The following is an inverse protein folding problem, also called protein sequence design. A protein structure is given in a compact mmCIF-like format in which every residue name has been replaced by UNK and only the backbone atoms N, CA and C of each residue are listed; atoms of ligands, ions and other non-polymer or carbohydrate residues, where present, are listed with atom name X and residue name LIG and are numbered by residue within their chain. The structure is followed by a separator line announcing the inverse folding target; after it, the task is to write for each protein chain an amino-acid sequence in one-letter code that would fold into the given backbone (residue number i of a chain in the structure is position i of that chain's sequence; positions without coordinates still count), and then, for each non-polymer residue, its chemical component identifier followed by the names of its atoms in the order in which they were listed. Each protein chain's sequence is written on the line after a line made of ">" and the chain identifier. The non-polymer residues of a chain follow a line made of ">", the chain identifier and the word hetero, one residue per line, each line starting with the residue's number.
data_IF_130168426006
#
_entry.id   IF_130168426006
#
_cell.length_a   1.000
_cell.length_b   1.000
_cell.length_c   1.000
_cell.angle_alpha   90.00
_cell.angle_beta   90.00
_cell.angle_gamma   90.00
#
_symmetry.space_group_name_H-M   'P 1'
#
loop_
_entity.id
_entity.type
_entity.pdbx_description
1 polymer ?
#
# COMPACT_ATOMS: atom_id res chain seq x y z
N UNK A 1 -71.97 -30.01 72.22
CA UNK A 1 -71.11 -28.55 72.19
C UNK A 1 -69.61 -28.34 71.74
N UNK A 2 -69.38 -28.59 70.27
CA UNK A 2 -68.53 -29.64 69.24
C UNK A 2 -68.09 -28.62 68.61
N UNK A 3 -67.91 -27.10 68.63
CA UNK A 3 -67.17 -25.90 67.70
C UNK A 3 -65.99 -25.47 68.26
N UNK A 4 -65.88 -25.90 70.22
CA UNK A 4 -64.59 -24.65 70.61
C UNK A 4 -63.32 -25.59 70.08
N UNK A 5 -63.21 -26.70 69.88
CA UNK A 5 -61.47 -27.05 69.46
C UNK A 5 -61.35 -26.93 68.13
N UNK A 6 -62.44 -26.58 67.11
CA UNK A 6 -61.91 -25.65 66.01
C UNK A 6 -61.50 -24.49 66.41
N UNK A 7 -61.88 -23.59 67.58
CA UNK A 7 -61.77 -22.18 67.05
C UNK A 7 -60.29 -22.13 68.07
N UNK A 8 -60.22 -22.77 69.01
CA UNK A 8 -58.78 -22.59 69.36
C UNK A 8 -57.48 -23.14 68.94
N UNK A 9 -58.21 -24.23 67.82
CA UNK A 9 -56.93 -24.54 66.66
C UNK A 9 -56.49 -24.17 65.40
N UNK A 10 -57.32 -22.93 64.85
CA UNK A 10 -57.23 -22.21 64.34
C UNK A 10 -57.01 -20.59 64.73
N UNK A 11 -57.38 -20.26 66.14
CA UNK A 11 -56.17 -19.53 66.34
C UNK A 11 -54.88 -19.68 66.74
N UNK A 12 -54.40 -20.67 67.82
CA UNK A 12 -53.22 -21.35 67.61
C UNK A 12 -52.22 -21.31 66.43
N UNK A 13 -52.90 -21.66 64.96
CA UNK A 13 -52.20 -21.49 63.64
C UNK A 13 -51.94 -20.48 63.33
N UNK A 14 -53.41 -19.44 63.49
CA UNK A 14 -52.73 -18.17 63.21
C UNK A 14 -51.87 -17.21 63.93
N UNK A 15 -51.75 -17.57 64.97
CA UNK A 15 -50.73 -17.26 65.84
C UNK A 15 -49.47 -17.86 65.41
N UNK A 16 -49.08 -18.88 65.28
CA UNK A 16 -48.04 -19.39 64.62
C UNK A 16 -47.42 -18.99 63.77
N UNK A 17 -48.65 -18.81 62.35
CA UNK A 17 -48.34 -18.11 61.31
C UNK A 17 -47.85 -16.96 61.34
N UNK A 18 -48.52 -16.11 61.52
CA UNK A 18 -48.11 -14.48 62.41
C UNK A 18 -46.72 -14.61 62.70
N UNK A 19 -46.19 -15.39 64.19
CA UNK A 19 -44.54 -15.43 64.34
C UNK A 19 -43.97 -15.83 63.05
N UNK A 20 -44.14 -16.87 62.50
CA UNK A 20 -43.63 -17.69 61.43
C UNK A 20 -42.87 -17.12 60.29
N UNK A 21 -44.28 -15.46 60.04
CA UNK A 21 -44.26 -14.74 58.97
C UNK A 21 -43.10 -13.71 58.78
N UNK A 22 -42.36 -13.62 60.09
CA UNK A 22 -41.12 -12.76 59.64
C UNK A 22 -40.06 -13.88 59.49
N UNK A 23 -39.83 -14.45 60.38
CA UNK A 23 -38.87 -15.62 60.05
C UNK A 23 -38.89 -15.88 58.67
N UNK A 24 -39.87 -16.34 57.70
CA UNK A 24 -40.12 -16.97 56.60
C UNK A 24 -39.58 -15.58 55.61
N UNK A 25 -40.35 -14.26 55.61
CA UNK A 25 -39.78 -13.17 55.03
C UNK A 25 -38.21 -12.75 55.31
N UNK A 26 -37.63 -13.26 56.50
CA UNK A 26 -36.13 -12.83 56.42
C UNK A 26 -35.71 -13.64 55.43
N UNK A 27 -35.86 -14.71 55.59
CA UNK A 27 -35.25 -15.88 55.26
C UNK A 27 -35.53 -15.94 53.42
N UNK A 28 -36.66 -15.76 52.84
CA UNK A 28 -36.71 -15.15 51.87
C UNK A 28 -36.41 -14.24 51.04
N UNK A 29 -36.12 -12.85 51.78
CA UNK A 29 -35.70 -11.62 51.26
C UNK A 29 -34.21 -12.08 51.59
N UNK A 30 -33.33 -12.81 52.02
CA UNK A 30 -32.13 -13.26 52.34
C UNK A 30 -31.39 -13.79 51.34
N UNK A 31 -32.79 -15.00 51.00
CA UNK A 31 -32.30 -15.99 49.56
C UNK A 31 -32.18 -15.04 48.53
N UNK A 32 -33.08 -14.55 48.49
CA UNK A 32 -33.36 -13.51 47.07
C UNK A 32 -32.04 -12.52 47.01
N UNK A 33 -31.36 -11.70 48.12
CA UNK A 33 -30.85 -11.27 48.21
C UNK A 33 -29.25 -11.31 47.41
N UNK A 34 -29.32 -13.06 48.10
CA UNK A 34 -27.81 -13.53 47.89
C UNK A 34 -27.80 -13.98 46.29
N UNK A 35 -28.64 -14.27 46.01
CA UNK A 35 -29.07 -14.57 44.62
C UNK A 35 -28.67 -13.37 43.77
N UNK A 36 -29.23 -12.70 44.21
CA UNK A 36 -29.13 -11.13 43.47
C UNK A 36 -27.60 -10.79 43.55
N UNK A 37 -26.97 -10.68 44.73
CA UNK A 37 -25.79 -10.43 44.73
C UNK A 37 -24.83 -11.82 44.60
N UNK A 38 -24.57 -12.47 43.91
CA UNK A 38 -24.04 -13.72 43.62
C UNK A 38 -24.48 -13.30 41.84
N UNK A 39 -25.92 -13.02 41.64
CA UNK A 39 -25.56 -12.56 39.64
C UNK A 39 -25.26 -11.41 39.26
N UNK A 40 -25.16 -10.17 40.25
CA UNK A 40 -24.27 -9.24 40.40
C UNK A 40 -23.27 -9.08 40.05
N UNK A 41 -22.57 -10.05 41.21
CA UNK A 41 -21.01 -10.82 41.05
C UNK A 41 -20.28 -11.62 39.85
N UNK A 42 -20.73 -12.32 39.43
CA UNK A 42 -21.23 -12.81 38.15
C UNK A 42 -20.87 -12.16 37.17
N UNK A 43 -22.30 -11.05 36.83
CA UNK A 43 -22.10 -10.34 35.92
C UNK A 43 -20.60 -9.35 35.88
N UNK A 44 -20.19 -9.09 37.11
CA UNK A 44 -19.38 -7.89 36.92
C UNK A 44 -17.51 -8.64 36.57
N UNK A 45 -17.86 -9.68 37.08
CA UNK A 45 -16.72 -10.69 37.04
C UNK A 45 -16.72 -11.16 35.18
N UNK A 46 -18.09 -10.92 34.64
CA UNK A 46 -17.77 -11.56 33.20
C UNK A 46 -17.24 -10.22 32.33
N UNK A 47 -17.80 -9.11 33.11
CA UNK A 47 -17.89 -7.75 32.09
C UNK A 47 -16.41 -7.13 32.50
N UNK A 48 -15.80 -7.70 33.32
CA UNK A 48 -14.60 -7.29 33.32
C UNK A 48 -12.94 -8.38 32.90
N UNK A 49 -13.40 -9.93 32.41
CA UNK A 49 -13.08 -10.74 31.74
C UNK A 49 -13.24 -10.17 30.52
N UNK A 50 -14.48 -9.72 30.02
CA UNK A 50 -14.91 -9.29 28.77
C UNK A 50 -13.94 -7.90 28.22
N UNK A 51 -14.01 -6.94 29.41
CA UNK A 51 -13.05 -5.70 28.71
C UNK A 51 -11.37 -6.19 28.88
N UNK A 52 -10.83 -7.18 29.61
CA UNK A 52 -9.41 -7.52 29.50
C UNK A 52 -9.38 -8.45 27.81
N UNK A 53 -10.38 -8.99 27.54
CA UNK A 53 -10.07 -9.87 26.58
C UNK A 53 -10.44 -8.37 25.29
N UNK A 54 -10.79 -7.59 25.26
CA UNK A 54 -11.05 -6.62 24.52
C UNK A 54 -9.69 -6.03 24.07
N UNK A 55 -9.30 -5.63 25.79
CA UNK A 55 -8.19 -4.63 25.18
C UNK A 55 -6.85 -5.21 24.89
N UNK A 56 -6.87 -7.05 24.90
CA UNK A 56 -5.96 -7.74 24.81
C UNK A 56 -6.25 -7.86 23.04
N UNK A 57 -7.24 -7.65 22.89
CA UNK A 57 -7.83 -7.99 21.01
C UNK A 57 -7.65 -6.65 20.55
N UNK A 58 -7.55 -5.46 20.96
CA UNK A 58 -6.77 -4.31 20.87
C UNK A 58 -5.51 -3.82 20.53
N UNK A 59 -5.29 -4.26 21.33
CA UNK A 59 -3.76 -4.11 21.46
C UNK A 59 -3.07 -5.40 20.70
N UNK A 60 -3.76 -5.94 20.30
CA UNK A 60 -2.73 -7.40 19.70
C UNK A 60 -3.32 -6.75 18.20
N UNK A 61 -4.40 -6.31 17.53
CA UNK A 61 -5.03 -5.59 16.48
C UNK A 61 -3.77 -4.18 16.65
N UNK A 62 -4.02 -3.96 17.17
CA UNK A 62 -2.71 -2.37 16.74
C UNK A 62 -1.31 -2.65 16.51
N UNK A 63 -0.76 -3.45 17.60
CA UNK A 63 0.55 -4.11 17.26
C UNK A 63 1.11 -4.91 16.48
N UNK A 64 -0.20 -5.59 15.42
CA UNK A 64 -0.40 -6.23 14.04
C UNK A 64 -0.11 -5.24 13.04
N UNK A 65 -1.23 -4.37 13.13
CA UNK A 65 -1.48 -3.28 12.03
C UNK A 65 0.17 -2.56 12.06
N UNK A 66 0.41 -1.99 13.27
CA UNK A 66 1.37 -0.87 13.30
C UNK A 66 2.44 -1.91 12.51
N UNK A 67 2.95 -3.41 13.45
CA UNK A 67 3.98 -4.10 12.49
C UNK A 67 4.12 -4.29 10.93
N UNK A 68 2.90 -4.27 10.50
CA UNK A 68 2.37 -5.06 8.91
C UNK A 68 2.71 -3.83 8.31
N UNK A 69 2.51 -2.50 8.78
CA UNK A 69 2.53 -1.13 8.18
C UNK A 69 4.38 -0.75 8.02
N UNK A 70 4.93 -0.97 9.46
CA UNK A 70 6.47 -0.93 9.44
C UNK A 70 7.09 -2.10 8.36
N UNK A 71 6.70 -3.39 8.30
CA UNK A 71 7.38 -4.19 7.15
C UNK A 71 7.48 -3.38 6.01
N UNK A 72 5.70 -3.08 5.42
CA UNK A 72 5.21 -2.29 4.36
C UNK A 72 6.27 -1.35 3.84
N UNK A 73 6.56 -0.52 4.41
CA UNK A 73 7.21 0.84 4.90
C UNK A 73 8.84 0.49 4.33
N UNK A 74 9.39 -0.74 5.15
CA UNK A 74 10.60 -0.59 4.55
C UNK A 74 10.72 -1.77 3.45
N UNK A 75 9.69 -2.40 2.42
CA UNK A 75 10.00 -2.71 1.56
C UNK A 75 9.38 -1.43 0.03
N UNK A 76 8.54 -0.44 0.58
CA UNK A 76 8.67 0.66 0.14
C UNK A 76 10.39 1.37 -0.26
N UNK A 77 10.81 1.39 0.90
CA UNK A 77 12.22 2.06 0.48
C UNK A 77 12.87 1.24 -0.01
N UNK A 78 13.26 0.04 0.20
CA UNK A 78 13.89 -0.64 -0.62
C UNK A 78 13.68 -0.57 -1.97
N UNK A 79 12.20 0.00 -2.83
CA UNK A 79 11.67 -0.75 -4.36
C UNK A 79 11.91 0.74 -4.44
N UNK A 80 11.82 1.80 -3.24
CA UNK A 80 11.96 3.33 -3.90
C UNK A 80 13.87 3.46 -4.43
N UNK A 81 14.94 2.63 -3.28
CA UNK A 81 16.05 2.60 -3.99
C UNK A 81 16.41 1.38 -4.77
N UNK A 82 15.83 0.80 -5.33
CA UNK A 82 15.89 -0.05 -6.50
C UNK A 82 15.68 0.31 -7.85
N UNK A 83 14.29 1.17 -8.06
CA UNK A 83 13.82 2.01 -9.14
C UNK A 83 14.77 3.32 -9.04
N UNK A 84 15.71 3.87 -7.92
CA UNK A 84 16.62 4.94 -8.21
C UNK A 84 17.47 4.50 -8.31
N UNK A 85 18.40 3.18 -7.97
CA UNK A 85 19.44 2.57 -8.67
C UNK A 85 19.07 1.78 -10.07
N UNK A 86 18.15 1.83 -10.82
CA UNK A 86 18.01 1.41 -12.11
C UNK A 86 17.70 2.56 -12.88
N UNK A 87 17.49 4.10 -12.44
CA UNK A 87 17.79 5.52 -12.99
C UNK A 87 19.38 5.42 -13.12
N UNK A 88 19.51 5.64 -12.21
CA UNK A 88 21.30 6.23 -12.27
C UNK A 88 21.73 4.89 -13.07
N UNK A 89 21.79 3.85 -12.81
CA UNK A 89 22.41 3.01 -14.15
C UNK A 89 22.43 3.11 -15.48
N UNK A 90 21.14 3.95 -15.46
CA UNK A 90 20.95 4.25 -17.16
C UNK A 90 21.85 5.67 -17.27
N UNK A 91 22.25 6.32 -16.27
CA UNK A 91 22.59 7.94 -16.27
C UNK A 91 23.88 7.90 -17.62
N UNK A 92 24.77 7.01 -17.83
CA UNK A 92 25.64 6.82 -19.49
C UNK A 92 24.15 6.83 -20.89
N UNK A 93 23.45 5.84 -20.72
CA UNK A 93 22.68 6.12 -21.42
C UNK A 93 22.19 6.83 -21.68
N UNK A 94 21.47 7.88 -20.54
CA UNK A 94 20.79 8.80 -21.43
C UNK A 94 22.03 10.13 -22.21
N UNK A 95 23.38 10.34 -22.15
CA UNK A 95 24.17 10.95 -22.81
C UNK A 95 24.35 10.14 -24.27
N UNK A 96 23.54 8.66 -24.28
CA UNK A 96 24.39 8.37 -25.54
C UNK A 96 22.86 8.92 -26.09
N UNK A 97 21.26 9.05 -25.74
CA UNK A 97 20.44 9.70 -25.89
C UNK A 97 20.49 11.16 -26.49
N UNK A 98 21.39 11.95 -25.51
CA UNK A 98 21.60 12.84 -26.18
C UNK A 98 22.50 13.30 -27.57
N UNK A 99 23.35 12.85 -27.76
CA UNK A 99 24.61 12.43 -28.73
C UNK A 99 23.62 11.76 -29.72
N UNK A 100 22.29 10.97 -29.92
CA UNK A 100 21.36 10.39 -30.69
C UNK A 100 20.48 11.31 -31.40
N UNK A 101 20.03 12.15 -30.43
CA UNK A 101 19.18 13.51 -30.69
C UNK A 101 19.58 14.19 -31.51
N UNK A 102 20.56 14.41 -31.73
CA UNK A 102 21.79 15.37 -32.89
C UNK A 102 21.68 14.83 -33.69
N UNK A 103 21.83 13.73 -33.78
CA UNK A 103 22.16 12.89 -35.31
C UNK A 103 20.74 12.52 -35.99
N UNK A 104 20.61 12.73 -37.58
CA UNK A 104 19.74 12.32 -38.64
C UNK A 104 19.90 11.05 -38.50
N UNK A 105 19.21 10.08 -37.64
CA UNK A 105 19.38 8.51 -37.73
C UNK A 105 19.13 7.98 -39.31
N UNK A 106 18.32 8.54 -40.10
CA UNK A 106 18.08 7.78 -41.63
C UNK A 106 19.37 8.02 -42.36
N UNK A 107 20.31 9.57 -42.20
CA UNK A 107 21.48 9.78 -43.12
C UNK A 107 22.62 8.71 -42.08
N UNK A 108 22.82 8.93 -41.21
CA UNK A 108 23.81 8.03 -40.55
C UNK A 108 23.61 6.53 -40.83
N UNK A 109 22.21 6.07 -40.46
CA UNK A 109 22.22 4.52 -41.36
C UNK A 109 23.04 4.08 -42.38
N UNK A 110 22.72 5.12 -43.40
CA UNK A 110 23.01 4.95 -44.71
C UNK A 110 24.40 4.78 -44.97
N UNK A 111 24.83 5.74 -44.08
CA UNK A 111 26.50 5.93 -43.77
C UNK A 111 27.16 5.07 -43.05
N UNK A 112 26.66 4.54 -41.95
CA UNK A 112 26.81 3.12 -41.69
C UNK A 112 26.76 1.63 -42.14
N UNK A 113 25.85 1.64 -43.43
CA UNK A 113 25.70 0.54 -44.05
C UNK A 113 27.07 0.33 -44.77
N UNK A 114 27.34 1.30 -45.45
CA UNK A 114 28.44 1.68 -46.58
C UNK A 114 29.90 2.07 -45.78
N UNK A 115 30.10 2.41 -44.85
CA UNK A 115 31.52 3.09 -44.42
C UNK A 115 31.35 2.35 -42.95
N UNK A 116 32.96 1.45 -42.92
CA UNK A 116 33.22 1.25 -41.99
C UNK A 116 33.71 1.82 -40.51
N UNK A 117 34.83 3.35 -41.16
CA UNK A 117 34.59 4.36 -40.56
C UNK A 117 33.50 4.85 -39.43
N UNK A 118 32.40 4.69 -39.93
CA UNK A 118 31.23 5.64 -39.71
C UNK A 118 31.02 4.32 -38.41
N UNK A 119 30.97 3.19 -38.82
CA UNK A 119 30.71 2.03 -38.01
C UNK A 119 31.77 2.19 -36.55
N UNK A 120 32.66 2.90 -36.79
CA UNK A 120 33.48 2.47 -35.56
C UNK A 120 33.51 4.10 -34.69
N UNK A 121 32.96 5.15 -35.26
CA UNK A 121 32.23 5.92 -34.18
C UNK A 121 31.41 5.81 -34.01
N UNK A 122 30.55 5.04 -34.47
CA UNK A 122 28.88 4.86 -33.25
C UNK A 122 29.72 3.76 -32.10
N UNK A 123 30.29 3.09 -32.74
CA UNK A 123 31.74 2.14 -31.28
C UNK A 123 31.80 2.98 -30.58
N UNK A 124 32.93 4.19 -30.55
CA UNK A 124 33.60 4.60 -29.63
C UNK A 124 32.32 5.38 -29.26
N UNK A 125 31.55 6.07 -29.77
CA UNK A 125 30.08 6.43 -28.69
C UNK A 125 29.35 5.22 -27.40
N UNK A 126 29.76 4.61 -28.20
CA UNK A 126 28.74 3.17 -27.12
C UNK A 126 30.37 2.71 -26.11
N UNK A 127 31.20 2.76 -25.89
CA UNK A 127 32.18 2.25 -25.44
C UNK A 127 32.11 2.78 -23.77
N UNK A 128 31.25 3.48 -23.71
CA UNK A 128 31.23 4.22 -22.08
C UNK A 128 29.84 4.08 -21.60
N UNK A 129 29.00 3.00 -22.57
CA UNK A 129 27.99 2.12 -22.06
C UNK A 129 27.72 0.66 -21.86
N UNK A 130 27.54 0.22 -20.68
CA UNK A 130 27.78 -1.30 -20.97
C UNK A 130 26.20 -1.60 -20.92
N UNK A 131 25.65 -2.22 -22.02
CA UNK A 131 24.01 -2.86 -21.45
C UNK A 131 23.96 -3.76 -20.61
N UNK A 132 24.71 -4.67 -19.95
CA UNK A 132 24.52 -5.47 -18.70
C UNK A 132 24.62 -5.01 -17.80
N UNK A 133 24.76 -3.89 -17.73
CA UNK A 133 25.03 -2.75 -16.34
C UNK A 133 23.63 -2.70 -16.03
N UNK A 134 22.47 -2.13 -16.64
CA UNK A 134 21.40 -1.82 -16.42
C UNK A 134 20.70 -2.45 -16.07
N UNK A 135 20.43 -2.04 -14.13
CA UNK A 135 19.57 -3.56 -13.50
C UNK A 135 17.94 -3.11 -13.81
N UNK A 136 17.44 -3.91 -15.01
CA UNK A 136 16.32 -3.93 -15.10
C UNK A 136 15.57 -4.66 -14.04
N UNK A 137 16.40 -5.87 -13.72
CA UNK A 137 15.91 -7.10 -12.72
C UNK A 137 14.76 -6.21 -11.42
N UNK A 138 15.90 -5.01 -10.74
CA UNK A 138 15.47 -4.76 -9.52
C UNK A 138 14.21 -4.19 -9.20
N UNK A 139 14.43 -3.21 -10.80
CA UNK A 139 12.68 -2.37 -11.34
C UNK A 139 12.02 -3.10 -11.06
N UNK A 140 11.92 -4.06 -11.88
CA UNK A 140 10.52 -5.06 -11.69
C UNK A 140 10.00 -5.82 -10.55
N UNK A 141 11.02 -6.02 -9.59
CA UNK A 141 10.91 -6.39 -8.23
C UNK A 141 9.95 -5.42 -7.14
N UNK A 142 10.65 -4.10 -7.52
CA UNK A 142 10.20 -2.83 -6.97
C UNK A 142 8.98 -2.48 -7.31
N UNK A 143 8.10 -2.94 -8.14
CA UNK A 143 6.73 -2.49 -8.87
C UNK A 143 5.59 -2.84 -8.10
N UNK A 144 5.44 -3.45 -7.13
CA UNK A 144 4.67 -3.58 -6.80
C UNK A 144 4.23 -2.92 -5.36
N UNK A 145 5.84 -2.20 -5.13
CA UNK A 145 5.92 -1.03 -3.77
C UNK A 145 5.62 0.23 -3.85
N UNK A 146 5.92 0.62 -4.97
CA UNK A 146 6.04 1.95 -5.82
C UNK A 146 4.56 2.11 -6.05
N UNK A 147 4.44 3.63 -6.48
CA UNK A 147 2.87 4.23 -6.87
C UNK A 147 2.81 3.71 -8.11
N UNK A 148 1.38 3.75 -8.59
CA UNK A 148 1.78 4.23 -10.21
C UNK A 148 2.67 4.88 -11.09
N UNK A 149 2.44 6.39 -10.58
CA UNK A 149 3.16 7.63 -10.83
C UNK A 149 4.62 7.04 -11.48
N UNK A 150 5.12 6.58 -10.19
CA UNK A 150 6.63 6.55 -9.98
C UNK A 150 6.84 5.32 -11.20
N UNK A 151 6.09 4.19 -11.20
CA UNK A 151 6.28 3.69 -12.28
C UNK A 151 6.45 3.82 -14.17
N UNK A 152 5.13 4.71 -14.22
CA UNK A 152 4.28 5.28 -15.19
C UNK A 152 5.63 6.05 -15.69
N UNK A 153 6.04 7.00 -14.77
CA UNK A 153 7.39 8.21 -14.94
C UNK A 153 8.92 7.02 -15.39
N UNK A 154 9.10 6.01 -14.39
CA UNK A 154 10.34 4.91 -14.50
C UNK A 154 10.23 4.81 -16.47
N UNK A 155 8.78 4.04 -16.47
CA UNK A 155 8.44 3.15 -17.97
C UNK A 155 8.38 4.01 -18.92
N UNK A 156 8.05 5.57 -18.70
CA UNK A 156 8.70 6.31 -19.78
C UNK A 156 10.18 6.69 -20.43
N UNK A 157 10.52 6.93 -18.97
CA UNK A 157 12.21 7.22 -18.95
C UNK A 157 12.87 6.35 -19.70
N UNK A 158 12.67 4.66 -19.18
CA UNK A 158 13.20 2.96 -20.16
C UNK A 158 12.90 3.85 -21.34
N UNK A 159 11.83 3.54 -21.69
CA UNK A 159 11.54 3.71 -23.20
C UNK A 159 12.00 4.98 -24.28
N UNK A 160 12.19 6.04 -23.44
CA UNK A 160 13.25 6.98 -24.25
C UNK A 160 14.41 6.26 -24.36
N UNK A 161 15.35 5.84 -23.45
CA UNK A 161 16.52 5.41 -23.26
C UNK A 161 17.00 3.96 -24.28
N UNK A 162 15.85 3.01 -24.13
CA UNK A 162 15.75 2.05 -24.71
C UNK A 162 16.35 2.52 -26.43
N UNK A 163 14.95 3.42 -27.05
CA UNK A 163 14.98 3.42 -27.87
C UNK A 163 16.21 4.14 -28.48
N UNK A 164 17.06 4.43 -27.62
CA UNK A 164 18.29 5.97 -28.00
C UNK A 164 19.44 4.12 -28.29
N UNK A 165 18.98 3.20 -27.29
CA UNK A 165 20.63 2.24 -27.45
C UNK A 165 19.95 1.80 -28.26
N UNK A 166 18.80 1.58 -29.10
CA UNK A 166 18.74 0.68 -30.36
C UNK A 166 19.21 1.10 -31.33
N UNK A 167 19.06 2.58 -31.79
CA UNK A 167 19.43 2.77 -32.13
C UNK A 167 21.18 3.41 -32.48
N UNK A 168 21.63 3.41 -31.78
CA UNK A 168 22.79 3.28 -31.66
C UNK A 168 23.31 1.86 -32.25
N UNK A 169 22.74 0.67 -31.11
CA UNK A 169 22.71 -1.22 -31.70
C UNK A 169 22.66 -1.66 -33.58
N UNK A 170 21.99 -0.75 -34.24
CA UNK A 170 21.59 -0.40 -35.26
C UNK A 170 22.67 0.62 -36.24
N UNK A 171 22.88 1.55 -35.70
CA UNK A 171 24.41 1.92 -36.35
C UNK A 171 25.49 1.39 -36.30
N UNK A 172 26.01 1.01 -35.03
CA UNK A 172 27.35 0.19 -35.17
C UNK A 172 27.50 -1.18 -35.88
N UNK A 173 25.57 -1.47 -36.26
CA UNK A 173 25.93 -2.93 -37.08
C UNK A 173 25.63 -2.64 -38.43
N UNK A 174 25.32 -1.40 -38.65
CA UNK A 174 25.13 -1.15 -40.10
C UNK A 174 23.75 -1.23 -41.10
N UNK A 175 22.74 -1.24 -39.37
CA UNK A 175 21.59 -1.26 -40.16
C UNK A 175 20.75 -0.50 -40.20
N UNK A 176 19.73 -0.64 -41.75
CA UNK A 176 20.02 1.03 -42.32
C UNK A 176 18.03 0.71 -41.52
N UNK A 177 17.33 0.21 -41.33
CA UNK A 177 15.85 -0.12 -40.78
C UNK A 177 16.00 0.42 -39.44
N UNK A 178 15.54 2.08 -38.99
CA UNK A 178 14.57 2.01 -37.60
C UNK A 178 13.88 1.18 -37.14
N UNK A 179 14.32 0.22 -36.32
CA UNK A 179 13.22 -0.65 -35.05
C UNK A 179 13.08 0.33 -34.05
N UNK A 180 12.95 1.35 -33.86
CA UNK A 180 13.25 2.02 -32.75
C UNK A 180 11.71 2.66 -32.83
N UNK A 181 11.36 3.27 -34.10
CA UNK A 181 10.14 3.86 -34.23
C UNK A 181 8.70 3.06 -33.62
N UNK A 182 8.48 3.69 -32.28
CA UNK A 182 7.17 3.26 -31.83
C UNK A 182 6.34 4.37 -31.24
N UNK A 183 5.33 4.50 -32.02
CA UNK A 183 3.99 5.46 -31.39
C UNK A 183 3.66 4.29 -29.93
N UNK A 184 3.52 3.62 -29.43
CA UNK A 184 4.13 2.75 -28.54
C UNK A 184 4.35 3.71 -27.38
N UNK A 185 5.74 3.98 -27.77
CA UNK A 185 6.37 4.75 -26.69
C UNK A 185 5.79 6.18 -26.83
N UNK A 186 5.65 6.79 -27.75
CA UNK A 186 5.25 8.23 -27.90
C UNK A 186 3.83 8.21 -26.98
N UNK A 187 3.12 7.43 -27.49
CA UNK A 187 1.89 7.13 -26.29
C UNK A 187 2.35 7.10 -25.05
N UNK A 188 3.54 6.47 -24.75
CA UNK A 188 3.94 6.23 -23.21
C UNK A 188 4.20 7.78 -22.60
N UNK A 189 5.34 7.89 -23.04
CA UNK A 189 6.04 9.38 -22.82
C UNK A 189 4.77 10.20 -22.79
N UNK A 190 3.67 10.24 -23.69
CA UNK A 190 2.11 11.37 -23.62
C UNK A 190 1.27 11.36 -22.27
N UNK A 191 1.29 9.86 -21.89
CA UNK A 191 0.25 9.26 -20.64
C UNK A 191 1.27 9.68 -19.51
N UNK A 192 2.34 9.75 -19.78
CA UNK A 192 3.01 10.41 -18.30
C UNK A 192 3.31 11.31 -18.08
N UNK A 193 3.37 12.53 -19.38
CA UNK A 193 3.87 13.80 -19.61
C UNK A 193 2.34 14.38 -19.96
N UNK A 194 1.04 14.45 -19.61
CA UNK A 194 -0.20 14.63 -20.46
C UNK A 194 -0.28 17.08 -20.65
N UNK A 195 0.68 17.88 -20.10
CA UNK A 195 0.93 19.03 -20.38
C UNK A 195 1.97 19.00 -21.47
N UNK A 196 2.75 17.69 -22.41
CA UNK A 196 3.22 18.01 -23.29
C UNK A 196 2.74 17.27 -24.31
N UNK A 197 1.85 17.05 -24.32
CA UNK A 197 0.98 16.41 -25.34
C UNK A 197 1.05 16.87 -27.06
N UNK A 198 0.91 18.08 -26.79
CA UNK A 198 0.98 18.95 -28.11
C UNK A 198 2.59 18.93 -28.80
N UNK A 199 3.04 19.39 -27.73
CA UNK A 199 4.64 18.82 -28.34
C UNK A 199 5.01 17.56 -28.72
N UNK A 200 4.71 16.49 -28.32
CA UNK A 200 5.07 15.45 -28.55
C UNK A 200 4.09 15.23 -29.51
N UNK A 201 3.18 15.27 -29.66
CA UNK A 201 2.21 15.03 -31.31
C UNK A 201 3.20 15.74 -32.21
N UNK A 202 3.91 17.05 -31.97
CA UNK A 202 4.28 17.94 -33.46
C UNK A 202 5.83 17.27 -33.59
N UNK A 203 6.60 16.83 -32.72
CA UNK A 203 7.71 16.74 -32.87
C UNK A 203 8.08 14.98 -32.68
N UNK A 204 6.99 14.49 -32.41
CA UNK A 204 7.49 12.91 -32.20
C UNK A 204 8.51 12.50 -31.58
N UNK A 205 9.23 11.11 -32.13
CA UNK A 205 9.89 10.86 -31.44
C UNK A 205 11.82 11.38 -31.58
N UNK A 206 11.76 12.87 -32.41
CA UNK A 206 12.63 13.45 -32.36
C UNK A 206 13.24 13.61 -31.02
N UNK A 207 12.14 14.78 -30.08
CA UNK A 207 12.09 14.88 -29.30
C UNK A 207 11.88 14.51 -27.83
N UNK A 208 11.74 13.28 -27.83
CA UNK A 208 11.43 12.58 -26.89
C UNK A 208 12.58 12.86 -25.72
N UNK A 209 14.03 13.10 -26.25
CA UNK A 209 15.26 13.35 -25.39
C UNK A 209 14.80 14.24 -24.07
N UNK A 210 14.28 15.00 -24.89
CA UNK A 210 14.62 16.54 -24.11
C UNK A 210 13.41 16.38 -22.57
N UNK A 211 12.80 15.13 -22.62
CA UNK A 211 11.79 15.43 -21.34
C UNK A 211 12.64 13.89 -19.85
N UNK A 212 13.53 13.54 -20.59
CA UNK A 212 14.19 13.05 -19.70
C UNK A 212 14.61 13.20 -18.45
N UNK A 213 14.99 14.45 -18.05
CA UNK A 213 15.19 15.42 -16.99
C UNK A 213 14.37 15.66 -16.24
N UNK A 214 12.68 16.07 -17.15
CA UNK A 214 11.77 15.98 -16.26
C UNK A 214 11.05 15.07 -15.52
N UNK A 215 11.03 13.64 -16.37
CA UNK A 215 10.86 12.49 -16.18
C UNK A 215 11.82 12.01 -14.29
N UNK A 216 13.37 12.22 -15.03
CA UNK A 216 13.76 11.95 -13.55
C UNK A 216 13.45 12.69 -12.70
N UNK A 217 13.20 14.00 -12.35
CA UNK A 217 12.61 15.88 -11.65
C UNK A 217 11.43 14.68 -10.81
N UNK A 218 10.16 14.00 -11.57
CA UNK A 218 9.18 13.41 -11.44
C UNK A 218 9.24 12.29 -10.68
N UNK A 219 10.50 11.44 -10.48
CA UNK A 219 10.32 9.93 -10.23
C UNK A 219 11.04 10.84 -8.91
N UNK A 220 11.67 11.17 -8.90
CA UNK A 220 12.71 11.76 -7.24
C UNK A 220 11.40 12.29 -6.60
N UNK A 221 10.48 13.35 -7.13
CA UNK A 221 9.35 14.47 -6.41
C UNK A 221 8.67 13.10 -5.52
N UNK A 222 7.79 11.72 -6.58
CA UNK A 222 6.83 11.17 -6.07
C UNK A 222 7.63 10.09 -5.10
N UNK A 223 9.48 10.02 -5.14
CA UNK A 223 10.37 8.80 -4.17
C UNK A 223 10.02 9.99 -2.70
N UNK A 224 10.06 11.17 -2.93
CA UNK A 224 10.06 11.83 -1.76
C UNK A 224 8.96 11.70 -0.86
N UNK A 225 7.54 11.65 -1.84
CA UNK A 225 6.36 11.81 -1.44
C UNK A 225 6.07 10.38 -0.37
N UNK A 226 6.23 9.31 -1.05
CA UNK A 226 6.78 7.89 -0.29
C UNK A 226 7.42 8.24 0.36
N UNK A 227 8.71 8.43 1.43
CA UNK A 227 9.88 8.92 2.20
C UNK A 227 8.93 9.53 2.68
N UNK A 228 7.97 10.63 2.58
CA UNK A 228 6.84 11.48 4.05
C UNK A 228 6.19 10.74 4.20
N UNK A 229 5.50 9.58 3.92
CA UNK A 229 4.45 8.93 4.61
C UNK A 229 3.37 9.32 3.82
N UNK A 230 2.82 10.57 2.50
CA UNK A 230 1.80 10.93 2.27
C UNK A 230 0.88 10.23 1.71
N UNK A 231 1.30 9.02 0.89
CA UNK A 231 0.68 7.88 0.34
C UNK A 231 -0.31 6.58 1.27
N UNK A 232 0.21 6.26 2.65
CA UNK A 232 0.17 5.41 3.13
C UNK A 232 -0.67 5.56 4.50
N UNK A 233 -0.85 6.74 5.19
CA UNK A 233 -1.78 6.95 6.76
C UNK A 233 -3.23 6.63 6.47
N UNK A 234 -3.85 7.00 5.50
CA UNK A 234 -5.57 7.06 5.79
C UNK A 234 -6.03 5.72 5.25
N UNK A 235 -5.15 4.43 4.66
CA UNK A 235 -6.08 3.37 4.10
C UNK A 235 -5.96 2.80 5.62
N UNK A 236 -4.90 2.05 6.23
CA UNK A 236 -4.40 1.53 6.93
C UNK A 236 -5.20 2.12 8.47
N UNK A 237 -5.08 3.06 9.17
CA UNK A 237 -5.96 3.81 10.10
C UNK A 237 -7.36 3.61 10.03
N UNK A 238 -7.77 3.76 8.85
CA UNK A 238 -9.11 3.54 8.41
C UNK A 238 -9.58 1.95 8.70
N UNK A 239 -8.65 1.30 8.30
CA UNK A 239 -8.95 -0.05 8.62
C UNK A 239 -9.15 -0.61 10.18
N UNK A 240 -8.09 0.18 10.66
CA UNK A 240 -7.60 0.09 12.42
C UNK A 240 -9.10 0.25 13.18
N UNK A 241 -9.27 1.52 12.77
CA UNK A 241 -10.65 1.90 13.01
C UNK A 241 -12.01 1.43 13.02
N UNK A 242 -12.16 1.09 11.48
CA UNK A 242 -13.50 -0.32 10.86
C UNK A 242 -13.53 -1.30 12.22
N UNK A 243 -12.00 -1.72 12.27
CA UNK A 243 -11.96 -3.36 13.37
C UNK A 243 -12.50 -2.65 14.71
N UNK A 244 -12.15 -1.66 15.01
CA UNK A 244 -12.30 -0.92 16.57
C UNK A 244 -13.89 -1.02 16.72
N UNK A 245 -14.76 -0.32 15.65
CA UNK A 245 -15.92 -0.27 15.57
C UNK A 245 -16.73 -1.32 15.17
N UNK A 246 -16.45 -2.49 14.68
CA UNK A 246 -16.92 -3.51 14.43
C UNK A 246 -16.82 -4.38 15.80
N UNK A 247 -16.11 -4.57 16.53
CA UNK A 247 -15.64 -4.76 17.48
C UNK A 247 -16.76 -4.23 19.28
N UNK A 248 -16.29 -3.00 18.83
CA UNK A 248 -17.32 -2.11 19.59
C UNK A 248 -19.00 -2.43 19.73
N UNK A 249 -19.68 -2.61 18.20
CA UNK A 249 -20.50 -3.14 17.69
C UNK A 249 -21.39 -4.29 17.92
N UNK A 250 -20.09 -5.39 18.37
CA UNK A 250 -20.64 -6.97 18.43
C UNK A 250 -21.13 -6.97 19.46
N UNK A 251 -20.02 -6.31 20.69
CA UNK A 251 -20.54 -6.13 22.23
C UNK A 251 -21.82 -5.04 22.50
N UNK A 252 -21.57 -4.53 22.06
CA UNK A 252 -23.38 -3.64 22.68
C UNK A 252 -24.31 -4.26 22.35
N UNK A 253 -24.37 -5.32 20.71
CA UNK A 253 -25.90 -6.00 21.13
C UNK A 253 -25.66 -7.41 21.60
N UNK A 254 -24.67 -7.76 22.44
CA UNK A 254 -24.64 -8.96 23.44
C UNK A 254 -25.33 -8.25 24.91
N UNK A 255 -25.26 -6.66 24.75
CA UNK A 255 -25.96 -6.27 26.28
C UNK A 255 -27.48 -6.13 26.12
N UNK A 256 -28.19 -6.65 24.64
CA UNK A 256 -29.67 -6.36 24.63
C UNK A 256 -30.37 -7.36 24.31
N UNK A 257 -29.81 -8.51 24.83
CA UNK A 257 -30.28 -10.29 25.31
C UNK A 257 -31.06 -10.29 26.84
#
# INVERSE_FOLDING_TARGET
>A
MDWLPSITTTTLLGAALWLCRNVLLQRLQNSVRHEFDEKLENIRSKIREKESQIEALRSGVLDGVSHRQAILYERKLKATEEIWAAVSSMAAAKQISEIMSQIKFEAAAKESEKNPQAREIFKAVGKSFDPEKIDALSAYRARPFVSKLVWAYYSAYKAIISQSILRLEALKSGWEQDFSKSEEMVALVKAALPHHGQHIEKYGNENVHYFLDELETKILSEIENILKGKLDDNESLNTAANILKAADALFNNDQRI
#
